data_IF_593379789398
#
_entry.id   IF_593379789398
#
_cell.length_a   1.000
_cell.length_b   1.000
_cell.length_c   1.000
_cell.angle_alpha   90.00
_cell.angle_beta   90.00
_cell.angle_gamma   90.00
#
_symmetry.space_group_name_H-M   'P 1'
#
loop_
_entity.id
_entity.type
_entity.pdbx_description
1 polymer ?
#
# COMPACT_ATOMS: atom_id res chain seq x y z
N UNK A 1 70.77 30.65 30.14
CA UNK A 1 70.72 31.56 29.22
C UNK A 1 71.65 31.37 28.05
N UNK A 2 71.00 30.00 27.59
CA UNK A 2 69.97 29.63 26.43
C UNK A 2 70.64 29.96 25.16
N UNK A 3 71.98 29.57 25.61
CA UNK A 3 73.00 29.29 23.96
C UNK A 3 72.48 27.59 23.49
N UNK A 4 71.23 27.65 22.90
CA UNK A 4 71.04 26.19 22.29
C UNK A 4 69.85 26.52 21.14
N UNK A 5 70.55 27.14 20.12
CA UNK A 5 69.44 27.47 18.87
C UNK A 5 70.15 26.43 17.88
N UNK A 6 70.24 24.91 18.61
CA UNK A 6 70.51 23.83 18.13
C UNK A 6 69.39 23.31 16.61
N UNK A 7 70.54 23.79 15.09
CA UNK A 7 70.21 23.21 14.03
C UNK A 7 69.56 21.94 14.24
N UNK A 8 68.02 22.18 14.38
CA UNK A 8 67.08 21.20 13.98
C UNK A 8 66.50 21.58 12.63
N UNK A 9 67.20 21.03 11.84
CA UNK A 9 66.78 20.28 10.62
C UNK A 9 65.36 19.12 10.99
N UNK A 10 64.44 19.77 10.48
CA UNK A 10 62.90 19.19 11.23
C UNK A 10 63.03 17.34 10.32
N UNK A 11 63.53 17.14 11.26
CA UNK A 11 63.49 15.00 10.99
C UNK A 11 62.32 14.74 10.32
N UNK A 12 61.34 15.60 10.34
CA UNK A 12 60.14 15.21 9.40
C UNK A 12 59.99 16.42 8.78
N UNK A 13 59.46 16.00 7.61
CA UNK A 13 59.19 17.36 6.41
C UNK A 13 57.58 17.55 6.97
N UNK A 14 57.66 18.78 6.91
CA UNK A 14 56.15 19.34 7.69
C UNK A 14 54.99 19.22 6.98
N UNK A 15 55.10 18.39 5.46
CA UNK A 15 54.06 17.71 4.52
C UNK A 15 53.84 16.54 5.12
N UNK A 16 54.59 15.61 5.45
CA UNK A 16 54.79 14.39 6.30
C UNK A 16 53.46 14.46 7.56
N UNK A 17 53.92 15.24 8.14
CA UNK A 17 53.22 15.77 9.45
C UNK A 17 51.70 16.08 9.56
N UNK A 18 51.72 17.06 8.46
CA UNK A 18 50.21 17.48 7.78
C UNK A 18 49.68 16.37 6.87
N UNK A 19 50.26 15.39 6.92
CA UNK A 19 49.79 14.82 5.67
C UNK A 19 49.43 13.41 6.87
N UNK A 20 50.09 13.10 7.90
CA UNK A 20 49.91 12.26 8.99
C UNK A 20 48.69 12.65 9.48
N UNK A 21 48.65 13.85 10.22
CA UNK A 21 47.82 14.83 10.81
C UNK A 21 46.13 14.31 10.29
N UNK A 22 46.31 14.92 8.72
CA UNK A 22 44.96 14.11 7.98
C UNK A 22 44.66 13.00 7.45
N UNK A 23 45.22 12.29 8.04
CA UNK A 23 45.24 10.76 8.06
C UNK A 23 44.48 10.19 9.55
N UNK A 24 45.16 10.58 10.19
CA UNK A 24 44.36 10.97 11.97
C UNK A 24 43.15 11.49 11.68
N UNK A 25 42.67 12.80 11.17
CA UNK A 25 42.00 13.65 10.91
C UNK A 25 40.53 12.71 10.26
N UNK A 26 40.82 11.35 9.79
CA UNK A 26 39.91 10.54 9.58
C UNK A 26 38.34 11.00 8.22
N UNK A 27 39.49 11.68 6.70
CA UNK A 27 38.90 12.29 6.24
C UNK A 27 37.47 12.09 6.24
N UNK A 28 36.99 13.24 6.71
CA UNK A 28 35.71 13.84 6.64
C UNK A 28 34.75 13.68 5.54
N UNK A 29 34.61 12.57 4.78
CA UNK A 29 34.00 11.70 3.85
C UNK A 29 32.47 12.44 4.39
N UNK A 30 32.11 13.74 4.18
CA UNK A 30 30.73 14.03 4.45
C UNK A 30 29.86 13.46 3.44
N UNK A 31 30.07 12.29 3.45
CA UNK A 31 28.83 11.67 3.17
C UNK A 31 27.53 11.72 4.36
N UNK A 32 27.52 13.20 4.59
CA UNK A 32 25.89 13.55 4.80
C UNK A 32 25.34 14.24 3.53
N UNK A 33 25.31 13.11 2.47
CA UNK A 33 24.86 13.52 1.46
C UNK A 33 23.60 14.85 1.35
N UNK A 34 23.71 15.64 0.67
CA UNK A 34 22.16 17.25 0.15
C UNK A 34 21.33 16.31 0.15
N UNK A 35 21.08 14.88 -0.21
CA UNK A 35 20.16 13.85 -0.39
C UNK A 35 19.17 13.09 0.60
N UNK A 36 19.38 13.71 1.97
CA UNK A 36 18.54 12.76 3.12
C UNK A 36 17.91 13.51 3.39
N UNK A 37 17.21 15.18 3.04
CA UNK A 37 16.11 15.63 3.36
C UNK A 37 15.05 15.41 1.92
N UNK A 38 15.68 15.13 0.92
CA UNK A 38 14.91 14.57 -0.42
C UNK A 38 14.38 13.34 -0.04
N UNK A 39 14.97 12.31 0.53
CA UNK A 39 14.72 11.08 0.73
C UNK A 39 13.49 10.85 1.99
N UNK A 40 13.84 11.73 2.78
CA UNK A 40 12.50 12.00 3.67
C UNK A 40 11.42 12.72 3.62
N UNK A 41 11.56 13.67 2.52
CA UNK A 41 10.53 14.12 2.36
C UNK A 41 9.57 13.38 1.41
N UNK A 42 10.39 12.12 0.27
CA UNK A 42 9.86 11.57 -0.43
C UNK A 42 8.96 10.78 0.40
N UNK A 43 9.78 10.21 1.60
CA UNK A 43 9.28 9.29 2.44
C UNK A 43 7.64 9.13 2.97
N UNK A 44 7.71 10.91 3.50
CA UNK A 44 6.53 11.61 4.17
C UNK A 44 5.07 11.68 3.37
N UNK A 45 5.84 11.91 1.71
CA UNK A 45 5.11 12.17 0.48
C UNK A 45 4.75 10.99 0.25
N UNK A 46 4.83 9.88 0.38
CA UNK A 46 4.59 8.21 0.30
C UNK A 46 3.19 8.15 1.35
N UNK A 47 3.57 8.23 2.41
CA UNK A 47 2.77 8.22 3.58
C UNK A 47 1.58 9.06 3.76
N UNK A 48 1.75 10.29 3.39
CA UNK A 48 0.88 11.11 2.88
C UNK A 48 -0.30 10.97 1.65
N UNK A 49 0.20 9.97 0.43
CA UNK A 49 -0.46 9.56 -0.50
C UNK A 49 -1.06 8.24 0.05
N UNK A 50 -0.76 7.49 0.71
CA UNK A 50 -1.01 6.09 1.41
C UNK A 50 -2.37 6.67 2.24
N UNK A 51 -2.06 7.88 2.95
CA UNK A 51 -3.23 8.45 3.79
C UNK A 51 -4.48 8.67 3.26
N UNK A 52 -4.49 9.30 2.19
CA UNK A 52 -5.13 10.39 1.47
C UNK A 52 -5.88 9.24 0.65
N UNK A 53 -5.12 7.79 -0.07
CA UNK A 53 -5.77 6.38 -0.61
C UNK A 53 -7.00 6.11 -0.05
N UNK A 54 -6.46 5.70 1.23
CA UNK A 54 -7.16 5.16 2.63
C UNK A 54 -8.35 6.03 3.22
N UNK A 55 -7.93 7.03 3.05
CA UNK A 55 -9.32 7.62 3.35
C UNK A 55 -10.33 7.72 2.32
N UNK A 56 -9.93 7.96 0.84
CA UNK A 56 -11.01 7.99 -0.69
C UNK A 56 -11.81 6.51 -0.72
N UNK A 57 -10.63 5.14 0.45
CA UNK A 57 -11.46 3.59 0.38
C UNK A 57 -13.21 4.32 0.83
N UNK A 58 -13.98 4.89 0.10
CA UNK A 58 -15.12 4.59 0.32
C UNK A 58 -15.72 3.38 1.08
N UNK A 59 -16.02 2.81 2.01
CA UNK A 59 -16.20 1.37 2.67
C UNK A 59 -17.09 0.98 1.73
N UNK A 60 -17.12 0.07 0.49
CA UNK A 60 -18.11 -0.61 -0.10
C UNK A 60 -18.62 -1.42 1.19
N UNK A 61 -19.62 -1.18 1.99
CA UNK A 61 -20.24 -2.33 2.72
C UNK A 61 -21.42 -2.76 1.53
N UNK A 62 -20.91 -4.10 1.17
CA UNK A 62 -22.11 -4.53 0.20
C UNK A 62 -22.78 -5.39 1.54
N UNK A 63 -23.85 -4.87 1.90
CA UNK A 63 -24.98 -5.92 2.80
C UNK A 63 -25.60 -6.67 1.46
N UNK A 64 -25.68 -8.13 2.50
CA UNK A 64 -26.24 -8.97 1.50
C UNK A 64 -27.14 -9.51 2.51
N UNK A 65 -28.51 -8.66 1.94
CA UNK A 65 -29.35 -9.23 2.71
C UNK A 65 -30.15 -10.30 2.17
N UNK A 66 -30.72 -11.69 2.84
CA UNK A 66 -31.23 -12.58 2.76
C UNK A 66 -32.81 -11.81 2.81
N UNK A 67 -32.99 -12.51 1.24
CA UNK A 67 -34.56 -12.36 0.67
C UNK A 67 -35.08 -13.57 -0.37
N UNK A 68 -35.84 -13.85 -0.12
CA UNK A 68 -36.76 -14.41 -0.86
C UNK A 68 -37.22 -14.43 -2.30
N UNK A 69 -37.44 -15.18 -3.06
CA UNK A 69 -37.74 -14.24 -4.38
C UNK A 69 -39.37 -15.23 -4.45
N UNK A 70 -40.01 -14.44 -4.45
CA UNK A 70 -41.50 -14.69 -4.35
C UNK A 70 -42.28 -14.12 -6.10
N UNK A 71 -43.05 -15.18 -6.64
CA UNK A 71 -43.81 -14.57 -7.82
C UNK A 71 -44.12 -13.58 -7.74
N UNK A 72 -44.22 -12.47 -8.65
CA UNK A 72 -44.65 -11.27 -8.55
C UNK A 72 -46.41 -12.02 -8.80
N UNK A 73 -46.87 -11.78 -9.53
CA UNK A 73 -47.97 -12.51 -9.79
C UNK A 73 -48.46 -13.65 -8.76
N UNK A 74 -48.08 -13.74 -7.73
CA UNK A 74 -48.38 -14.79 -6.45
C UNK A 74 -48.21 -16.16 -7.46
N UNK A 75 -48.66 -17.67 -6.28
CA UNK A 75 -48.88 -18.90 -6.71
C UNK A 75 -49.89 -19.22 -6.38
N UNK A 76 -50.51 -19.73 -7.42
CA UNK A 76 -52.24 -20.45 -7.34
C UNK A 76 -52.09 -22.02 -7.49
N UNK A 77 -52.58 -22.39 -7.06
CA UNK A 77 -52.55 -23.96 -7.21
C UNK A 77 -54.04 -24.17 -7.66
N UNK A 78 -53.92 -24.80 -9.04
CA UNK A 78 -54.95 -25.58 -10.13
C UNK A 78 -55.62 -26.43 -8.87
N UNK A 79 -56.66 -27.01 -8.66
CA UNK A 79 -57.84 -28.06 -8.31
C UNK A 79 -58.50 -28.58 -8.97
N UNK A 80 -58.92 -29.78 -9.50
CA UNK A 80 -60.07 -30.14 -10.30
C UNK A 80 -61.48 -29.44 -9.19
N UNK A 81 -62.39 -28.78 -10.15
CA UNK A 81 -63.50 -28.62 -9.42
C UNK A 81 -64.51 -29.82 -9.05
N UNK A 82 -64.30 -31.18 -9.49
CA UNK A 82 -65.03 -32.41 -9.90
C UNK A 82 -64.69 -33.78 -9.67
N UNK A 83 -64.73 -34.65 -8.94
CA UNK A 83 -63.67 -36.03 -8.94
C UNK A 83 -64.02 -36.43 -10.60
N UNK A 84 -62.83 -36.93 -10.84
CA UNK A 84 -62.54 -37.72 -12.53
C UNK A 84 -61.09 -38.23 -13.15
N UNK A 85 -61.33 -38.56 -14.18
CA UNK A 85 -60.13 -39.25 -14.87
C UNK A 85 -59.64 -37.71 -15.44
N UNK A 86 -58.39 -37.68 -15.69
CA UNK A 86 -58.13 -36.29 -16.63
C UNK A 86 -57.40 -37.23 -18.13
N UNK A 87 -58.13 -36.90 -19.16
CA UNK A 87 -58.51 -37.27 -20.04
C UNK A 87 -56.97 -36.78 -21.46
N UNK A 88 -56.94 -35.43 -21.40
CA UNK A 88 -55.89 -34.80 -21.23
C UNK A 88 -55.80 -33.37 -20.47
N UNK A 89 -54.00 -33.19 -20.91
CA UNK A 89 -53.64 -32.46 -20.83
C UNK A 89 -53.05 -31.49 -21.83
N UNK A 90 -53.56 -29.91 -21.45
CA UNK A 90 -53.38 -28.97 -22.64
C UNK A 90 -52.48 -28.13 -22.84
N UNK A 91 -51.39 -28.24 -21.71
CA UNK A 91 -50.31 -27.37 -21.25
C UNK A 91 -48.71 -28.21 -21.16
N UNK A 92 -47.60 -27.52 -21.42
CA UNK A 92 -46.39 -28.29 -21.35
C UNK A 92 -46.08 -27.91 -20.21
N UNK A 93 -45.12 -28.04 -18.69
CA UNK A 93 -44.60 -27.62 -17.97
C UNK A 93 -43.33 -26.80 -18.45
N UNK A 94 -43.94 -25.59 -17.52
CA UNK A 94 -43.09 -24.15 -18.22
C UNK A 94 -43.80 -23.25 -19.23
N UNK A 95 -45.12 -24.04 -19.84
CA UNK A 95 -45.71 -22.99 -20.98
C UNK A 95 -46.19 -21.82 -20.01
N UNK A 96 -46.00 -20.48 -20.94
CA UNK A 96 -47.05 -19.34 -20.09
C UNK A 96 -48.82 -19.95 -20.31
N UNK A 97 -49.19 -19.29 -19.46
CA UNK A 97 -50.70 -19.76 -20.08
C UNK A 97 -51.36 -18.09 -19.66
N UNK A 98 -52.15 -17.89 -19.96
CA UNK A 98 -52.87 -16.38 -20.16
C UNK A 98 -54.69 -16.57 -19.56
#
# INVERSE_FOLDING_TARGET
MSEDLEHKTPLFRLEAILAANDMFRGERTRLVPIRLQVISAAVVGLVLICIVWALQLEITRREIVEGELTPWNGEVVVRAVRPGVVDALYVVEGQEVR
#
